data_IF_726583636186
#
_entry.id   IF_726583636186
#
_cell.length_a   1.000
_cell.length_b   1.000
_cell.length_c   1.000
_cell.angle_alpha   90.00
_cell.angle_beta   90.00
_cell.angle_gamma   90.00
#
_symmetry.space_group_name_H-M   'P 1'
#
loop_
_entity.id
_entity.type
_entity.pdbx_description
1 polymer ?
#
# COMPACT_ATOMS: atom_id res chain seq x y z
N UNK A 1 -27.11 7.16 -8.61
CA UNK A 1 -25.86 6.60 -7.96
C UNK A 1 -26.75 6.23 -6.57
N UNK A 2 -27.44 6.33 -5.78
CA UNK A 2 -27.62 5.51 -4.12
C UNK A 2 -28.08 4.09 -4.57
N UNK A 3 -29.48 4.25 -5.37
CA UNK A 3 -29.34 3.07 -5.48
C UNK A 3 -28.71 1.52 -5.89
N UNK A 4 -27.50 2.30 -7.08
CA UNK A 4 -26.41 1.82 -7.82
C UNK A 4 -25.39 0.77 -6.49
N UNK A 5 -24.98 2.12 -5.53
CA UNK A 5 -24.49 1.71 -4.42
C UNK A 5 -25.06 0.71 -3.64
N UNK A 6 -26.58 0.32 -3.33
CA UNK A 6 -27.05 -0.12 -2.37
C UNK A 6 -27.23 -1.47 -3.18
N UNK A 7 -26.98 -1.67 -4.42
CA UNK A 7 -26.95 -2.63 -5.36
C UNK A 7 -25.36 -3.47 -5.48
N UNK A 8 -24.52 -2.72 -5.13
CA UNK A 8 -23.11 -2.82 -5.67
C UNK A 8 -23.03 -3.58 -3.78
N UNK A 9 -23.60 -2.87 -3.13
CA UNK A 9 -23.53 -3.68 -1.57
C UNK A 9 -23.60 -4.83 -1.58
N UNK A 10 -24.78 -5.22 -1.67
CA UNK A 10 -25.85 -6.83 -1.67
C UNK A 10 -25.39 -7.37 -2.70
N UNK A 11 -24.78 -7.00 -3.90
CA UNK A 11 -24.03 -8.21 -4.55
C UNK A 11 -22.73 -8.13 -3.99
N UNK A 12 -21.81 -7.72 -3.32
CA UNK A 12 -20.42 -7.61 -2.88
C UNK A 12 -20.90 -9.00 -1.36
N UNK A 13 -21.81 -8.27 -0.60
CA UNK A 13 -21.89 -8.88 0.48
C UNK A 13 -22.07 -10.38 0.29
N UNK A 14 -22.61 -10.66 -0.64
CA UNK A 14 -22.73 -12.41 -0.84
C UNK A 14 -21.49 -12.97 -1.72
N UNK A 15 -20.65 -12.00 -2.15
CA UNK A 15 -19.81 -13.07 -3.41
C UNK A 15 -18.19 -13.16 -2.18
N UNK A 16 -18.10 -14.41 -2.43
CA UNK A 16 -17.05 -14.98 -1.60
C UNK A 16 -15.64 -14.00 -2.36
N UNK A 17 -14.11 -13.48 -1.22
CA UNK A 17 -13.43 -12.48 -1.78
C UNK A 17 -12.68 -13.77 -2.91
N UNK A 18 -12.65 -14.72 -2.95
CA UNK A 18 -11.79 -15.41 -4.03
C UNK A 18 -12.44 -15.17 -5.14
N UNK A 19 -13.52 -15.25 -5.32
CA UNK A 19 -15.06 -15.41 -6.64
C UNK A 19 -14.59 -13.44 -7.15
N UNK A 20 -14.10 -12.96 -6.52
CA UNK A 20 -13.74 -11.47 -7.06
C UNK A 20 -12.39 -10.86 -7.70
N UNK A 21 -11.43 -11.89 -6.71
CA UNK A 21 -10.23 -12.36 -8.29
C UNK A 21 -10.56 -13.06 -9.61
N UNK A 22 -11.55 -13.68 -9.24
CA UNK A 22 -11.62 -14.91 -10.83
C UNK A 22 -12.26 -14.11 -11.54
N UNK A 23 -13.19 -13.18 -11.77
CA UNK A 23 -13.57 -12.00 -12.59
C UNK A 23 -12.67 -11.79 -13.47
N UNK A 24 -13.49 -11.62 -14.59
CA UNK A 24 -12.53 -10.08 -15.94
C UNK A 24 -12.34 -9.46 -15.81
N UNK A 25 -11.11 -9.05 -15.67
CA UNK A 25 -10.10 -7.69 -15.61
C UNK A 25 -11.15 -6.50 -16.10
N UNK A 26 -10.95 -5.48 -15.61
CA UNK A 26 -11.01 -4.52 -16.26
C UNK A 26 -10.75 -3.22 -15.26
N UNK A 27 -10.61 -1.80 -16.01
CA UNK A 27 -10.06 -0.72 -15.09
C UNK A 27 -11.36 -0.38 -14.06
N UNK A 28 -10.66 0.30 -12.75
CA UNK A 28 -12.05 0.79 -11.97
C UNK A 28 -12.66 1.50 -12.55
N UNK A 29 -12.23 2.24 -13.33
CA UNK A 29 -12.91 3.57 -14.32
C UNK A 29 -13.96 2.49 -15.07
N UNK A 30 -13.69 1.48 -16.14
CA UNK A 30 -14.36 1.50 -16.83
C UNK A 30 -15.63 0.50 -16.25
N UNK A 31 -14.91 -0.31 -15.18
CA UNK A 31 -16.09 -1.33 -14.49
C UNK A 31 -17.00 -0.21 -13.46
N UNK A 32 -17.11 1.05 -12.71
CA UNK A 32 -18.11 1.88 -12.70
C UNK A 32 -19.01 2.41 -13.74
N UNK A 33 -18.29 3.01 -14.87
CA UNK A 33 -19.06 3.33 -15.96
C UNK A 33 -20.22 1.92 -16.42
N UNK A 34 -19.38 1.10 -16.21
CA UNK A 34 -20.51 -0.11 -16.45
C UNK A 34 -21.03 -0.96 -15.68
N UNK A 35 -21.65 0.03 -14.58
CA UNK A 35 -22.26 0.00 -13.27
C UNK A 35 -23.26 0.89 -13.42
N UNK A 36 -23.34 1.91 -14.57
CA UNK A 36 -23.90 2.64 -15.18
C UNK A 36 -23.52 3.84 -13.91
N UNK A 37 -22.88 3.89 -13.24
CA UNK A 37 -22.68 5.14 -11.68
C UNK A 37 -22.30 6.98 -12.79
N UNK A 38 -22.70 7.78 -12.27
CA UNK A 38 -22.49 9.00 -12.91
C UNK A 38 -21.37 9.88 -12.95
N UNK A 39 -20.78 10.22 -14.04
CA UNK A 39 -19.85 11.08 -14.08
C UNK A 39 -19.25 12.00 -12.48
N UNK A 40 -20.56 12.61 -12.58
CA UNK A 40 -20.79 13.32 -10.64
C UNK A 40 -19.91 12.39 -9.43
N UNK A 41 -20.47 11.44 -9.34
CA UNK A 41 -20.02 10.55 -8.01
C UNK A 41 -18.82 9.95 -8.61
N UNK A 42 -18.42 9.80 -9.48
CA UNK A 42 -16.94 9.01 -10.22
C UNK A 42 -16.19 10.04 -10.37
N UNK A 43 -16.37 11.34 -10.32
CA UNK A 43 -15.25 11.95 -10.13
C UNK A 43 -15.52 13.24 -8.97
N UNK A 44 -16.56 13.27 -7.87
CA UNK A 44 -16.52 13.75 -6.94
C UNK A 44 -16.26 12.85 -5.67
N UNK A 45 -16.17 11.54 -5.80
CA UNK A 45 -16.31 10.38 -4.47
C UNK A 45 -14.96 9.30 -5.28
N UNK A 46 -15.44 8.57 -6.32
CA UNK A 46 -14.96 7.52 -6.49
C UNK A 46 -13.51 7.62 -6.82
N UNK A 47 -13.10 8.52 -7.77
CA UNK A 47 -11.89 8.95 -8.03
C UNK A 47 -11.12 9.34 -6.62
N UNK A 48 -11.25 10.45 -6.39
CA UNK A 48 -10.20 11.24 -4.77
C UNK A 48 -10.14 9.92 -3.74
N UNK A 49 -11.70 9.05 -4.03
CA UNK A 49 -11.01 8.21 -2.62
C UNK A 49 -10.44 6.71 -2.89
N UNK A 50 -10.58 5.98 -4.21
CA UNK A 50 -9.66 5.17 -4.47
C UNK A 50 -8.41 5.58 -5.28
N UNK A 51 -8.31 6.88 -5.85
CA UNK A 51 -6.81 7.58 -6.08
C UNK A 51 -5.91 7.29 -4.99
N UNK A 52 -6.58 7.62 -3.70
CA UNK A 52 -5.75 7.37 -2.52
C UNK A 52 -4.84 6.42 -2.23
N UNK A 53 -5.94 5.61 -2.08
CA UNK A 53 -5.38 3.56 -2.01
C UNK A 53 -4.93 3.09 -3.03
N UNK A 54 -5.01 3.05 -4.36
CA UNK A 54 -4.44 3.01 -5.41
C UNK A 54 -3.08 3.46 -5.84
N UNK A 55 -3.14 4.79 -5.10
CA UNK A 55 -1.97 5.67 -5.58
C UNK A 55 -1.63 6.38 -7.36
N UNK A 56 -2.54 6.29 -7.19
CA UNK A 56 -3.07 6.78 -8.88
C UNK A 56 -4.24 7.93 -8.96
N UNK A 57 -3.91 8.38 -10.43
CA UNK A 57 -5.22 9.73 -10.26
C UNK A 57 -6.03 9.15 -11.72
N UNK A 58 -6.04 7.84 -12.39
CA UNK A 58 -7.16 7.66 -13.37
C UNK A 58 -8.02 6.62 -13.20
N UNK A 59 -8.14 6.00 -12.48
CA UNK A 59 -8.54 4.90 -11.88
C UNK A 59 -8.31 3.26 -12.94
N UNK A 60 -7.07 3.55 -13.21
CA UNK A 60 -6.43 2.36 -13.91
C UNK A 60 -6.56 0.69 -13.20
N UNK A 61 -6.02 1.09 -11.74
CA UNK A 61 -6.07 -0.04 -10.91
C UNK A 61 -7.17 -1.30 -11.33
N UNK A 62 -7.37 -2.54 -11.16
CA UNK A 62 -8.17 -3.68 -11.36
C UNK A 62 -9.49 -3.54 -10.83
N UNK A 63 -10.71 -3.58 -11.92
CA UNK A 63 -11.89 -3.87 -10.84
C UNK A 63 -11.86 -5.11 -10.13
N UNK A 64 -11.15 -5.50 -9.91
CA UNK A 64 -11.14 -7.10 -8.52
C UNK A 64 -10.53 -6.40 -7.20
N UNK A 65 -9.31 -5.12 -7.57
CA UNK A 65 -9.12 -4.78 -5.82
C UNK A 65 -9.99 -3.59 -5.62
N UNK A 66 -10.82 -2.73 -6.56
CA UNK A 66 -11.79 -1.88 -6.52
C UNK A 66 -12.59 -2.56 -5.79
N UNK A 67 -13.72 -4.14 -6.27
CA UNK A 67 -14.40 -4.63 -5.00
C UNK A 67 -14.16 -5.60 -3.79
N UNK A 68 -13.04 -5.81 -3.85
CA UNK A 68 -12.27 -6.52 -2.72
C UNK A 68 -12.16 -5.16 -1.79
N UNK A 69 -11.96 -4.08 -2.05
CA UNK A 69 -11.62 -3.35 -0.89
C UNK A 69 -12.89 -2.46 -0.78
N UNK A 70 -13.74 -2.31 -1.88
CA UNK A 70 -15.08 -1.34 -1.57
C UNK A 70 -15.85 -2.79 -0.47
N UNK A 71 -15.72 -4.24 -0.82
CA UNK A 71 -16.36 -4.94 0.37
C UNK A 71 -15.85 -5.00 1.57
N UNK A 72 -14.16 -4.60 1.79
CA UNK A 72 -13.74 -4.83 2.86
C UNK A 72 -14.40 -3.60 3.78
N UNK A 73 -14.28 -2.35 2.91
CA UNK A 73 -14.90 -1.30 3.83
C UNK A 73 -16.45 -1.60 4.18
N UNK A 74 -17.44 -2.24 3.71
CA UNK A 74 -18.39 -2.37 3.59
C UNK A 74 -19.18 -3.29 5.17
N UNK A 75 -18.39 -4.10 5.32
CA UNK A 75 -18.02 -4.80 5.96
C UNK A 75 -17.08 -4.88 7.51
N UNK A 76 -16.44 -3.76 7.90
CA UNK A 76 -15.43 -3.40 8.74
C UNK A 76 -15.34 -2.49 9.07
N UNK A 77 -14.24 -1.62 9.95
CA UNK A 77 -13.45 -0.46 10.22
C UNK A 77 -12.62 -0.24 10.08
N UNK A 78 -11.78 0.82 9.00
CA UNK A 78 -10.36 1.22 9.08
C UNK A 78 -10.22 1.23 10.56
N UNK A 79 -9.03 0.17 10.93
CA UNK A 79 -8.10 0.66 11.99
C UNK A 79 -6.72 0.73 12.18
N UNK A 80 -5.87 1.19 13.21
CA UNK A 80 -4.88 1.23 13.58
C UNK A 80 -4.47 0.87 14.69
N UNK A 81 -3.37 -0.28 14.50
CA UNK A 81 -2.33 -0.72 15.84
C UNK A 81 -2.36 0.87 16.84
N UNK A 82 -2.55 0.15 18.11
CA UNK A 82 -2.49 1.41 19.17
C UNK A 82 -0.31 1.95 18.95
N UNK A 83 0.21 0.89 18.70
CA UNK A 83 1.68 0.56 18.65
C UNK A 83 1.67 1.81 17.19
N UNK A 84 1.32 1.69 16.41
CA UNK A 84 1.37 2.07 15.16
C UNK A 84 1.09 0.79 14.04
N UNK A 85 1.70 0.98 12.10
CA UNK A 85 1.34 0.47 11.99
C UNK A 85 2.57 -1.01 12.05
N UNK A 86 4.10 -0.76 12.50
CA UNK A 86 5.11 -1.09 12.45
C UNK A 86 4.86 -2.42 13.63
N UNK A 87 3.60 -2.20 14.72
CA UNK A 87 4.10 -3.01 15.38
C UNK A 87 2.90 -4.26 15.09
N UNK A 88 2.79 -4.54 13.89
CA UNK A 88 2.01 -5.83 13.14
C UNK A 88 3.27 -7.00 12.72
N UNK A 89 4.63 -6.18 12.53
CA UNK A 89 5.53 -6.92 12.07
C UNK A 89 6.69 -7.10 13.34
N UNK A 90 6.37 -6.33 14.17
CA UNK A 90 7.12 -6.97 15.62
C UNK A 90 6.46 -7.66 16.50
N UNK A 91 5.08 -7.88 16.49
CA UNK A 91 4.43 -9.13 16.93
C UNK A 91 4.51 -10.37 16.43
N UNK A 92 4.61 -10.20 14.75
CA UNK A 92 5.01 -11.56 14.14
C UNK A 92 6.57 -11.83 14.56
N UNK A 93 7.63 -10.96 14.39
CA UNK A 93 8.57 -11.38 14.78
C UNK A 93 9.16 -12.08 16.31
N UNK A 94 8.15 -11.58 17.36
CA UNK A 94 8.33 -11.82 18.82
C UNK A 94 8.03 -13.28 18.59
N UNK A 95 7.03 -13.87 18.10
CA UNK A 95 6.62 -14.94 17.76
C UNK A 95 8.21 -16.31 18.00
N UNK A 96 9.02 -15.60 16.57
CA UNK A 96 10.05 -16.58 16.22
C UNK A 96 11.07 -16.97 17.69
N UNK A 97 11.04 -17.94 17.78
CA UNK A 97 11.52 -18.16 19.08
C UNK A 97 13.19 -19.17 18.67
N UNK A 98 13.42 -19.61 17.77
CA UNK A 98 14.84 -20.40 17.41
C UNK A 98 15.01 -19.44 16.20
N UNK A 99 14.44 -18.51 15.52
CA UNK A 99 15.44 -17.45 14.25
C UNK A 99 16.05 -16.69 15.02
N UNK A 100 17.12 -16.25 14.06
CA UNK A 100 18.04 -15.27 14.29
C UNK A 100 17.69 -14.75 13.51
N UNK A 101 17.32 -12.99 13.97
CA UNK A 101 16.97 -12.09 12.84
C UNK A 101 18.35 -11.03 13.13
N UNK A 102 18.77 -10.71 11.97
CA UNK A 102 20.14 -9.31 12.01
C UNK A 102 19.75 -8.66 10.69
N UNK A 103 19.64 -7.23 12.02
CA UNK A 103 18.99 -6.10 11.33
C UNK A 103 20.29 -4.90 10.95
N UNK A 104 20.14 -3.80 10.11
CA UNK A 104 21.39 -3.48 9.73
C UNK A 104 22.22 -4.05 8.72
N UNK A 105 21.63 -5.30 8.16
CA UNK A 105 22.45 -6.22 7.39
C UNK A 105 22.48 -6.34 6.30
N UNK A 106 22.76 -5.18 5.22
CA UNK A 106 22.03 -5.51 4.04
C UNK A 106 22.98 -6.59 3.07
N UNK A 107 21.55 -7.33 1.85
CA UNK A 107 22.37 -8.22 0.99
C UNK A 107 22.70 -7.79 0.26
N UNK A 108 23.22 -7.72 -0.96
CA UNK A 108 24.42 -7.32 -2.24
C UNK A 108 23.95 -7.74 -2.77
N UNK A 109 23.95 -9.57 -2.82
CA UNK A 109 23.69 -10.50 -3.74
C UNK A 109 23.03 -11.97 -3.27
N UNK A 110 22.42 -12.02 -4.03
CA UNK A 110 21.74 -13.46 -3.99
C UNK A 110 22.37 -14.55 -5.07
N UNK A 111 22.56 -15.72 -5.30
CA UNK A 111 22.74 -16.42 -6.09
C UNK A 111 22.18 -17.79 -5.59
N UNK A 112 22.39 -19.13 -6.41
CA UNK A 112 21.95 -20.42 -6.16
C UNK A 112 22.54 -20.99 -5.05
N UNK A 113 23.62 -20.46 -4.56
CA UNK A 113 24.81 -20.97 -3.39
C UNK A 113 24.66 -20.37 -2.60
N UNK A 114 24.53 -19.10 -2.56
CA UNK A 114 25.24 -18.03 -1.21
C UNK A 114 24.04 -16.68 -1.62
N UNK A 115 24.48 -16.29 -0.09
CA UNK A 115 23.89 -14.41 -0.05
C UNK A 115 25.29 -14.41 -0.04
N UNK A 116 25.43 -13.06 -0.55
CA UNK A 116 26.47 -11.72 -0.20
C UNK A 116 26.19 -10.85 0.36
N UNK A 117 26.40 -10.57 1.56
CA UNK A 117 26.00 -9.21 2.27
C UNK A 117 26.75 -7.82 2.07
N UNK A 118 26.66 -6.88 1.57
CA UNK A 118 27.30 -5.83 2.16
C UNK A 118 28.78 -5.38 2.26
N UNK A 119 29.06 -5.99 3.90
CA UNK A 119 30.14 -6.41 4.49
C UNK A 119 31.31 -7.14 3.70
N UNK A 120 30.92 -8.19 2.55
CA UNK A 120 31.71 -9.36 2.06
C UNK A 120 31.43 -10.18 2.36
N UNK A 121 30.65 -10.74 3.65
CA UNK A 121 30.47 -12.05 4.00
C UNK A 121 29.40 -12.77 3.11
N UNK A 122 29.87 -14.05 3.23
CA UNK A 122 29.06 -15.30 2.74
C UNK A 122 28.25 -16.19 3.06
N UNK A 123 27.26 -16.42 3.31
CA UNK A 123 26.03 -17.07 3.72
C UNK A 123 25.43 -18.42 3.05
N UNK A 124 26.12 -19.16 3.14
CA UNK A 124 25.26 -20.69 2.49
C UNK A 124 24.04 -21.00 2.99
N UNK A 125 22.84 -21.25 1.87
CA UNK A 125 21.46 -21.63 2.63
C UNK A 125 21.14 -23.08 1.59
N UNK A 126 20.36 -23.55 2.06
CA UNK A 126 19.38 -24.83 1.83
C UNK A 126 18.24 -24.35 1.15
N UNK A 127 17.33 -23.48 1.08
CA UNK A 127 16.21 -22.61 0.96
C UNK A 127 16.22 -20.97 1.20
N UNK A 128 16.20 -20.21 -0.02
CA UNK A 128 16.05 -18.33 0.33
C UNK A 128 14.85 -18.55 -0.36
N UNK A 129 14.50 -17.37 0.92
CA UNK A 129 12.89 -16.78 0.65
C UNK A 129 13.17 -15.30 0.59
N UNK A 130 13.41 -14.86 -0.61
CA UNK A 130 13.67 -12.99 -1.02
C UNK A 130 12.20 -12.75 -0.67
N UNK A 131 12.14 -11.81 0.45
CA UNK A 131 11.15 -10.85 0.91
C UNK A 131 11.20 -9.49 0.58
N UNK A 132 11.74 -9.13 -0.75
CA UNK A 132 11.67 -7.63 -0.70
C UNK A 132 11.71 -7.73 -2.04
N UNK A 133 11.84 -6.30 -3.01
CA UNK A 133 11.67 -6.20 -4.07
C UNK A 133 13.77 -7.06 -4.48
N UNK A 134 13.44 -7.97 -5.66
CA UNK A 134 14.72 -8.65 -5.39
C UNK A 134 15.42 -8.25 -7.23
N UNK A 135 15.02 -7.16 -7.62
CA UNK A 135 15.51 -6.20 -8.83
C UNK A 135 17.03 -5.83 -8.73
N UNK A 136 17.43 -5.47 -7.24
CA UNK A 136 18.49 -4.96 -7.07
C UNK A 136 19.73 -5.97 -6.62
N UNK A 137 19.45 -7.38 -6.36
CA UNK A 137 20.66 -7.94 -6.06
C UNK A 137 20.37 -9.23 -6.30
N UNK A 138 19.04 -9.76 -7.14
CA UNK A 138 18.79 -11.15 -7.23
C UNK A 138 19.88 -11.22 -8.87
N UNK A 139 20.80 -12.29 -9.13
CA UNK A 139 21.58 -12.70 -10.19
C UNK A 139 20.37 -12.67 -10.77
N UNK A 140 20.25 -12.25 -12.37
CA UNK A 140 19.42 -12.76 -13.51
C UNK A 140 18.18 -12.99 -13.44
N UNK A 141 17.71 -12.07 -12.73
CA UNK A 141 16.13 -11.42 -12.24
C UNK A 141 16.34 -10.09 -13.29
N UNK A 142 15.48 -10.49 -14.64
CA UNK A 142 15.30 -9.18 -15.14
C UNK A 142 13.80 -8.50 -15.75
N UNK A 143 12.82 -9.24 -14.48
CA UNK A 143 11.81 -8.63 -14.52
C UNK A 143 11.70 -7.17 -13.33
N UNK A 144 11.24 -5.87 -14.36
CA UNK A 144 11.33 -4.55 -13.66
C UNK A 144 10.45 -5.01 -13.67
N UNK A 145 10.07 -4.97 -11.93
CA UNK A 145 9.06 -4.38 -11.09
C UNK A 145 8.68 -2.43 -11.24
N UNK A 146 7.22 -2.88 -11.55
CA UNK A 146 6.80 -1.02 -11.57
C UNK A 146 6.41 -0.28 -10.50
N UNK A 147 6.79 0.79 -10.06
CA UNK A 147 6.18 1.52 -8.74
C UNK A 147 4.99 2.52 -9.09
N UNK A 148 4.19 2.84 -8.06
CA UNK A 148 3.59 3.77 -7.68
C UNK A 148 4.04 4.54 -6.73
N UNK A 149 4.15 5.85 -6.88
CA UNK A 149 4.92 6.62 -5.77
C UNK A 149 3.86 7.27 -5.26
N UNK A 150 4.19 7.98 -4.02
CA UNK A 150 3.35 9.41 -3.35
C UNK A 150 4.44 10.41 -2.64
N UNK A 151 4.09 11.26 -2.40
CA UNK A 151 4.55 12.15 -1.18
C UNK A 151 3.32 12.32 -0.12
N UNK A 152 4.09 12.36 1.24
CA UNK A 152 3.57 12.35 2.42
C UNK A 152 4.61 13.71 3.11
N UNK A 153 3.40 14.24 3.66
CA UNK A 153 3.47 15.87 4.06
C UNK A 153 3.33 15.50 5.42
N UNK A 154 3.77 15.78 6.38
CA UNK A 154 3.70 15.92 7.81
C UNK A 154 3.57 16.93 8.58
N UNK A 155 2.50 18.02 9.44
CA UNK A 155 2.85 19.37 10.03
C UNK A 155 1.83 18.88 10.98
N UNK A 156 2.68 19.99 12.30
CA UNK A 156 1.65 20.27 13.40
C UNK A 156 0.65 21.26 12.99
N UNK A 157 -0.56 20.72 13.45
CA UNK A 157 -1.63 22.03 13.62
C UNK A 157 -2.14 22.29 14.80
N UNK A 158 -2.66 23.54 14.75
CA UNK A 158 -3.07 23.78 16.32
C UNK A 158 -4.73 23.76 15.70
N UNK A 159 -4.98 23.24 16.75
CA UNK A 159 -6.51 22.91 16.67
C UNK A 159 -7.58 23.42 17.80
N UNK A 160 -8.77 23.77 17.93
CA UNK A 160 -9.50 24.36 19.01
C UNK A 160 -10.02 22.78 19.94
N UNK A 161 -10.26 22.05 18.88
CA UNK A 161 -11.23 20.80 19.17
C UNK A 161 -10.62 19.34 18.23
N UNK A 162 -10.41 18.52 18.70
CA UNK A 162 -10.04 17.53 18.24
C UNK A 162 -10.89 17.22 16.84
N UNK A 163 -10.31 17.01 15.62
CA UNK A 163 -10.81 16.89 14.55
C UNK A 163 -11.55 15.51 14.76
N UNK A 164 -12.82 15.37 14.08
CA UNK A 164 -12.98 13.56 14.11
C UNK A 164 -11.70 13.02 13.56
N UNK A 165 -12.06 11.39 13.36
CA UNK A 165 -11.32 10.43 12.65
C UNK A 165 -11.98 10.08 11.28
N UNK A 166 -11.81 10.91 10.49
CA UNK A 166 -12.70 10.92 8.83
C UNK A 166 -11.08 11.27 8.17
N UNK A 167 -11.00 10.75 6.96
CA UNK A 167 -9.98 11.04 5.92
C UNK A 167 -11.07 12.43 5.09
N UNK A 168 -10.34 13.57 4.98
CA UNK A 168 -11.02 14.17 3.86
C UNK A 168 -10.04 14.43 2.62
N UNK A 169 -11.37 14.62 1.58
CA UNK A 169 -10.91 14.22 0.18
C UNK A 169 -11.04 15.38 -0.52
N UNK A 170 -9.59 15.59 -1.62
CA UNK A 170 -9.98 16.32 -2.76
C UNK A 170 -10.57 16.33 -3.84
N UNK A 171 -11.69 16.94 -4.51
CA UNK A 171 -12.67 16.63 -5.48
C UNK A 171 -12.10 17.50 -6.40
N UNK A 172 -11.18 18.41 -6.08
CA UNK A 172 -10.54 19.29 -7.05
C UNK A 172 -9.65 18.88 -7.96
N UNK A 173 -10.05 18.92 -9.36
CA UNK A 173 -9.01 18.44 -10.64
C UNK A 173 -7.22 19.29 -10.39
N UNK A 174 -7.23 20.23 -10.08
CA UNK A 174 -6.06 21.21 -9.92
C UNK A 174 -5.40 21.40 -8.84
N UNK A 175 -5.99 20.97 -7.95
CA UNK A 175 -4.88 20.44 -6.47
C UNK A 175 -3.80 19.19 -6.57
N UNK A 176 -3.15 19.67 -5.94
CA UNK A 176 -1.94 18.90 -5.52
C UNK A 176 -1.82 17.38 -4.01
N UNK A 177 -3.12 18.46 -3.84
CA UNK A 177 -3.76 17.27 -2.07
C UNK A 177 -4.69 16.93 -2.96
N UNK A 178 -4.51 15.36 -2.32
CA UNK A 178 -5.17 14.22 -3.15
C UNK A 178 -6.38 13.94 -1.50
N UNK A 179 -5.60 13.58 -0.06
CA UNK A 179 -6.37 13.72 0.77
C UNK A 179 -5.25 14.16 2.69
N UNK A 180 -6.23 14.80 3.20
CA UNK A 180 -5.58 14.82 4.34
C UNK A 180 -6.05 14.06 5.16
N UNK A 181 -5.48 13.68 6.56
CA UNK A 181 -6.01 13.21 7.55
C UNK A 181 -5.22 13.38 9.22
N UNK A 182 -6.07 13.04 9.88
CA UNK A 182 -4.93 13.81 11.17
C UNK A 182 -5.11 12.12 12.26
N UNK A 183 -3.71 11.12 11.87
CA UNK A 183 -3.18 10.24 13.02
C UNK A 183 -3.58 10.28 14.18
N UNK A 184 -3.03 11.60 14.91
CA UNK A 184 -3.84 12.10 16.26
C UNK A 184 -5.42 12.20 16.67
N UNK A 185 -6.05 11.89 15.68
CA UNK A 185 -7.60 12.13 16.22
C UNK A 185 -7.95 10.32 16.57
N UNK A 186 -7.27 9.70 16.19
CA UNK A 186 -7.06 7.58 16.19
C UNK A 186 -6.26 7.52 17.71
N UNK A 187 -5.37 8.48 17.72
CA UNK A 187 -4.24 7.98 18.58
C UNK A 187 -4.10 9.35 19.07
N UNK A 188 -4.35 9.41 20.73
CA UNK A 188 -4.57 10.07 21.33
C UNK A 188 -3.12 10.94 21.35
N UNK A 189 -2.71 12.05 20.84
CA UNK A 189 -1.74 13.28 20.40
C UNK A 189 -1.36 13.43 22.01
N UNK A 190 -0.17 14.03 22.66
CA UNK A 190 0.66 14.31 23.90
C UNK A 190 0.43 15.66 24.09
N UNK A 191 0.37 16.54 23.40
CA UNK A 191 -0.50 17.69 23.19
C UNK A 191 -1.88 17.75 22.70
N UNK A 192 -3.17 18.02 23.37
CA UNK A 192 -4.04 18.32 22.65
C UNK A 192 -4.65 19.52 22.27
N UNK A 193 -4.02 20.42 21.95
CA UNK A 193 -4.18 21.58 21.06
C UNK A 193 -3.32 21.56 19.98
N UNK A 194 -2.25 20.28 19.40
CA UNK A 194 -1.52 20.18 18.49
C UNK A 194 -1.88 19.37 17.70
N UNK A 195 -2.33 18.75 16.77
CA UNK A 195 -2.78 17.39 16.01
C UNK A 195 -1.53 17.64 14.52
N UNK A 196 -1.19 16.04 14.79
CA UNK A 196 -0.37 15.84 13.49
C UNK A 196 -1.72 15.70 12.28
N UNK A 197 -1.42 16.61 11.18
CA UNK A 197 -1.37 16.33 10.28
C UNK A 197 -1.23 15.42 8.79
N UNK A 198 -1.81 14.48 8.24
CA UNK A 198 -0.87 14.13 7.34
C UNK A 198 -1.18 14.05 5.81
N UNK A 199 -0.60 14.86 5.15
CA UNK A 199 -1.31 14.84 3.58
C UNK A 199 -0.30 14.06 2.68
N UNK A 200 -1.72 13.58 1.85
CA UNK A 200 -0.92 12.63 0.33
C UNK A 200 -0.90 13.35 -0.69
N UNK A 201 -0.08 13.60 -1.58
CA UNK A 201 0.33 14.39 -3.02
C UNK A 201 0.57 12.86 -3.97
N UNK A 202 -0.10 12.91 -4.81
CA UNK A 202 -0.62 11.87 -5.78
C UNK A 202 0.31 12.20 -7.19
N UNK A 203 -0.20 13.48 -7.51
CA UNK A 203 0.33 14.01 -8.55
C UNK A 203 1.89 13.99 -8.97
N UNK A 204 2.12 13.59 -10.34
CA UNK A 204 4.02 13.82 -10.35
C UNK A 204 4.09 14.99 -10.47
N UNK A 205 5.17 15.27 -9.86
CA UNK A 205 5.99 17.03 -10.07
C UNK A 205 7.63 16.89 -9.83
N UNK A 206 7.95 18.30 -10.24
CA UNK A 206 9.88 18.40 -10.47
C UNK A 206 9.46 19.46 -9.20
N UNK A 207 8.92 19.48 -8.24
CA UNK A 207 9.20 20.50 -7.35
C UNK A 207 10.42 20.31 -6.04
N UNK A 208 11.23 20.65 -5.38
CA UNK A 208 11.93 20.65 -4.43
C UNK A 208 11.35 20.74 -3.12
N UNK A 209 11.65 19.87 -2.70
CA UNK A 209 11.06 19.72 -0.80
C UNK A 209 10.45 20.67 -0.35
N UNK A 210 11.21 22.03 -0.50
CA UNK A 210 10.71 23.31 0.03
C UNK A 210 9.50 23.68 -0.46
N UNK A 211 9.72 23.63 -1.63
CA UNK A 211 8.85 24.27 -3.13
C UNK A 211 7.18 23.51 -3.05
N UNK A 212 7.14 22.17 -2.88
CA UNK A 212 6.07 21.24 -2.36
C UNK A 212 5.54 21.98 -1.06
N UNK A 213 6.40 21.66 0.02
CA UNK A 213 5.81 22.15 1.15
C UNK A 213 5.20 23.62 0.88
N UNK A 214 5.83 24.95 0.45
CA UNK A 214 4.86 25.88 -0.01
C UNK A 214 3.83 26.04 -0.48
N UNK A 215 3.65 24.85 -1.80
CA UNK A 215 2.14 24.93 -2.43
C UNK A 215 1.24 24.46 -1.67
N UNK A 216 1.56 23.17 -0.98
CA UNK A 216 1.10 22.30 -0.09
C UNK A 216 -0.06 22.85 0.98
N UNK A 217 0.93 24.22 1.52
CA UNK A 217 0.65 25.58 2.43
C UNK A 217 -0.47 25.66 2.29
N UNK A 218 -0.04 26.38 0.80
CA UNK A 218 -0.91 27.31 0.27
C UNK A 218 -2.51 26.64 -0.15
N UNK A 219 -2.44 25.25 -0.26
CA UNK A 219 -3.85 24.48 -0.81
C UNK A 219 -4.31 24.41 0.32
N UNK A 220 -3.96 24.05 1.86
CA UNK A 220 -4.56 23.81 2.91
C UNK A 220 -5.16 24.85 3.43
N UNK A 221 -4.46 26.36 3.49
CA UNK A 221 -5.20 27.52 3.44
C UNK A 221 -6.33 28.01 2.77
N UNK A 222 -6.19 27.77 1.27
CA UNK A 222 -7.26 28.22 0.47
C UNK A 222 -8.33 26.82 0.35
N UNK A 223 -8.10 25.61 0.27
CA UNK A 223 -9.19 24.68 0.21
C UNK A 223 -9.32 24.04 1.58
N UNK A 224 -8.64 23.91 2.47
CA UNK A 224 -9.33 23.16 3.48
C UNK A 224 -9.11 24.01 4.43
N UNK A 225 -8.85 25.70 4.58
CA UNK A 225 -9.60 26.56 5.91
C UNK A 225 -7.69 26.16 6.95
N UNK A 226 -7.36 25.82 6.71
CA UNK A 226 -5.97 25.16 7.36
C UNK A 226 -5.05 26.56 7.48
N UNK A 227 -5.02 26.85 8.24
CA UNK A 227 -4.08 28.39 8.09
C UNK A 227 -2.45 28.07 8.60
N UNK A 228 -2.92 28.04 10.39
CA UNK A 228 -1.51 27.23 11.51
C UNK A 228 -0.46 26.39 11.41
N UNK A 229 0.02 25.97 10.22
CA UNK A 229 0.82 24.89 10.17
C UNK A 229 2.21 25.05 9.92
N UNK A 230 2.67 24.06 10.67
CA UNK A 230 4.29 23.80 11.66
C UNK A 230 4.70 22.47 10.79
N UNK A 231 5.42 22.76 9.45
CA UNK A 231 5.95 21.66 9.06
C UNK A 231 7.23 20.89 9.47
N UNK A 232 6.51 19.35 9.78
CA UNK A 232 7.49 18.39 10.33
C UNK A 232 8.15 17.43 9.66
N UNK A 233 7.81 17.07 8.24
CA UNK A 233 8.40 15.96 7.84
C UNK A 233 8.06 15.97 6.20
N UNK A 234 9.06 15.86 5.49
CA UNK A 234 8.35 14.97 3.88
C UNK A 234 8.78 13.33 3.77
N UNK A 235 8.10 12.76 3.21
CA UNK A 235 8.62 11.73 2.22
C UNK A 235 8.49 11.42 0.72
N UNK A 236 9.23 11.16 0.02
CA UNK A 236 8.79 11.29 -1.39
C UNK A 236 9.35 9.46 -1.33
N UNK A 237 8.15 8.63 -1.39
CA UNK A 237 7.93 7.11 -1.98
C UNK A 237 7.93 6.94 -2.82
N UNK A 238 9.40 6.42 -3.05
CA UNK A 238 9.75 6.22 -4.51
C UNK A 238 9.12 4.71 -4.83
N UNK A 239 8.79 3.84 -4.11
CA UNK A 239 8.35 2.52 -4.40
C UNK A 239 6.82 2.09 -3.39
N UNK A 240 6.31 2.91 -3.55
CA UNK A 240 4.83 3.29 -2.42
C UNK A 240 3.97 2.07 -2.61
N UNK A 241 3.49 1.39 -4.00
CA UNK A 241 2.52 0.25 -4.32
C UNK A 241 3.31 -0.33 -5.44
N UNK A 242 3.24 -1.82 -5.52
CA UNK A 242 3.61 -2.19 -7.08
C UNK A 242 2.41 -1.75 -7.94
N UNK A 243 2.62 -1.38 -9.45
CA UNK A 243 2.07 -1.28 -10.73
C UNK A 243 1.74 -2.79 -10.76
N UNK A 244 0.92 -3.38 -10.45
CA UNK A 244 0.58 -4.37 -11.18
C UNK A 244 -0.39 -4.49 -12.51
N UNK A 245 -0.05 -5.36 -13.18
CA UNK A 245 -0.83 -5.08 -14.98
C UNK A 245 -1.91 -6.30 -14.39
N UNK A 246 -1.75 -7.23 -13.45
CA UNK A 246 -3.10 -8.25 -13.46
C UNK A 246 -2.78 -8.34 -11.78
N UNK A 247 -4.32 -8.50 -11.07
CA UNK A 247 -4.13 -9.00 -9.81
C UNK A 247 -4.95 -10.66 -9.24
N UNK A 248 -4.01 -11.12 -8.28
CA UNK A 248 -4.80 -12.64 -8.07
C UNK A 248 -5.09 -12.17 -6.52
N UNK A 249 -6.34 -12.92 -5.68
CA UNK A 249 -6.33 -13.24 -4.28
C UNK A 249 -5.10 -13.72 -3.66
N UNK A 250 -4.12 -14.73 -4.09
CA UNK A 250 -3.44 -14.89 -3.38
C UNK A 250 -1.89 -15.69 -4.99
N UNK A 251 -0.64 -15.44 -4.66
CA UNK A 251 -0.03 -16.01 -5.58
C UNK A 251 0.40 -17.34 -5.84
N UNK A 252 0.46 -17.85 -7.38
CA UNK A 252 0.86 -18.82 -7.67
C UNK A 252 2.43 -19.85 -7.35
N UNK A 253 2.12 -20.79 -6.42
CA UNK A 253 3.82 -21.28 -6.41
C UNK A 253 4.85 -21.16 -7.34
N UNK A 254 4.44 -21.94 -8.71
CA UNK A 254 5.51 -21.93 -9.55
C UNK A 254 5.57 -20.52 -10.09
N UNK A 255 5.06 -19.19 -9.87
CA UNK A 255 5.48 -18.09 -10.33
C UNK A 255 6.40 -17.64 -8.97
N UNK A 256 6.52 -17.72 -7.73
CA UNK A 256 7.29 -17.63 -6.63
C UNK A 256 8.38 -18.15 -7.05
N UNK A 257 8.51 -19.49 -7.37
CA UNK A 257 9.71 -19.89 -7.40
C UNK A 257 10.92 -19.31 -8.33
N UNK A 258 11.74 -19.17 -8.04
CA UNK A 258 12.50 -17.96 -9.12
C UNK A 258 13.53 -19.37 -10.05
N UNK A 259 14.14 -19.81 -9.18
CA UNK A 259 15.68 -21.01 -8.95
C UNK A 259 15.28 -21.92 -8.14
N UNK A 260 15.80 -23.26 -8.41
CA UNK A 260 14.81 -25.24 -7.53
C UNK A 260 15.11 -24.13 -5.24
N UNK A 261 15.97 -23.71 -5.76
CA UNK A 261 16.26 -23.03 -4.04
C UNK A 261 15.55 -21.58 -3.62
N UNK A 262 15.30 -21.01 -4.15
CA UNK A 262 14.91 -19.42 -4.46
C UNK A 262 13.60 -19.22 -4.66
N UNK A 263 13.08 -18.30 -3.42
CA UNK A 263 11.43 -18.36 -3.59
C UNK A 263 11.12 -16.88 -3.21
N UNK A 264 10.34 -16.06 -4.27
CA UNK A 264 10.00 -14.77 -4.29
C UNK A 264 9.12 -14.67 -3.35
N UNK A 265 8.51 -13.62 -2.07
CA UNK A 265 7.42 -13.33 -1.46
C UNK A 265 7.05 -11.74 -1.95
N UNK A 266 5.97 -11.17 -1.13
CA UNK A 266 5.88 -10.26 -1.18
C UNK A 266 4.52 -9.46 -1.80
N UNK A 267 4.21 -8.49 -1.39
CA UNK A 267 2.80 -7.72 -1.88
C UNK A 267 2.98 -7.49 -3.91
N UNK A 268 3.89 -7.52 -4.22
CA UNK A 268 4.07 -7.51 -5.36
C UNK A 268 4.01 -8.97 -6.67
N UNK A 269 3.53 -9.81 -5.62
CA UNK A 269 3.34 -11.34 -6.20
C UNK A 269 2.05 -11.38 -6.20
N UNK A 270 1.10 -10.77 -5.89
CA UNK A 270 0.08 -10.95 -6.01
C UNK A 270 -1.15 -9.52 -6.27
N UNK A 271 -1.05 -8.53 -5.53
CA UNK A 271 -2.49 -7.63 -5.47
C UNK A 271 -1.52 -6.18 -4.43
N UNK A 272 -0.47 -5.91 -4.29
CA UNK A 272 -0.30 -5.05 -3.66
C UNK A 272 -0.83 -4.47 -1.98
N UNK A 273 -1.42 -5.56 -1.20
CA UNK A 273 -1.79 -5.38 0.28
C UNK A 273 -0.87 -6.01 0.76
N UNK A 274 -1.01 -5.41 2.11
CA UNK A 274 -0.67 -6.44 3.14
C UNK A 274 -0.77 -7.80 3.63
N UNK A 275 -2.05 -8.22 3.40
CA UNK A 275 -2.65 -9.37 3.19
C UNK A 275 -2.12 -10.09 1.79
N UNK A 276 -1.88 -9.68 1.10
CA UNK A 276 -1.10 -10.34 0.01
C UNK A 276 0.47 -10.56 0.64
N UNK A 277 1.17 -9.50 1.12
CA UNK A 277 2.33 -9.93 1.33
C UNK A 277 2.13 -11.19 2.30
N UNK A 278 1.62 -11.48 3.36
CA UNK A 278 1.03 -12.23 4.16
C UNK A 278 0.89 -13.45 3.79
N UNK A 279 0.07 -13.93 2.54
CA UNK A 279 -0.49 -14.50 2.28
C UNK A 279 0.77 -15.29 1.55
N UNK A 280 1.28 -14.46 0.72
CA UNK A 280 2.33 -14.91 -0.17
C UNK A 280 4.15 -15.44 0.93
N UNK A 281 3.92 -14.94 2.02
CA UNK A 281 5.48 -15.21 2.72
C UNK A 281 5.19 -16.62 3.37
N UNK A 282 3.42 -16.97 3.79
CA UNK A 282 2.89 -18.25 4.12
C UNK A 282 3.07 -19.36 3.26
N UNK A 283 2.74 -19.32 1.96
CA UNK A 283 2.79 -19.86 0.35
C UNK A 283 4.45 -20.13 0.48
N UNK A 284 5.32 -19.29 0.44
CA UNK A 284 6.87 -19.32 0.61
C UNK A 284 7.52 -20.13 1.32
N UNK A 285 6.60 -20.04 2.81
CA UNK A 285 7.44 -21.14 3.53
C UNK A 285 7.02 -22.33 3.20
N UNK A 286 5.48 -22.67 2.60
CA UNK A 286 5.36 -24.16 2.00
C UNK A 286 6.48 -24.51 1.01
N UNK A 287 6.57 -24.01 0.41
CA UNK A 287 6.80 -24.07 -1.13
C UNK A 287 8.66 -24.95 -0.35
N UNK A 288 9.67 -23.51 0.58
CA UNK A 288 10.54 -23.82 1.42
C UNK A 288 10.67 -25.37 2.01
N UNK A 289 9.71 -25.70 2.66
CA UNK A 289 9.73 -26.65 3.41
C UNK A 289 9.48 -27.54 2.11
N UNK A 290 8.59 -28.07 1.02
CA UNK A 290 9.14 -29.19 0.12
C UNK A 290 9.91 -29.15 -0.62
N UNK A 291 10.84 -28.43 -0.73
CA UNK A 291 12.07 -27.94 -1.08
C UNK A 291 13.36 -28.69 -0.29
N UNK A 292 13.11 -28.93 0.84
CA UNK A 292 13.72 -29.18 1.55
C UNK A 292 13.53 -31.09 2.38
N UNK A 293 12.11 -31.32 2.14
CA UNK A 293 12.13 -32.96 2.08
C UNK A 293 12.36 -33.66 0.68
N UNK A 294 12.46 -32.86 -0.51
CA UNK A 294 12.95 -33.71 -1.85
C UNK A 294 14.35 -33.48 -2.01
N UNK A 295 15.22 -32.73 -1.03
CA UNK A 295 16.42 -33.39 -1.46
C UNK A 295 17.14 -33.92 0.29
#
# INVERSE_FOLDING_TARGET
>A
DKLKIFQLNLRLKNTPIATLFNKKEKTTLSHLQSLGFSDKIITQFFKPFFSGIFLECDLQTSSRMFEFIYKMFAEGFATLPKAGIGAIAKQLASQLKTTQIQLNNEVQKVNTDFITMASGDQYSYDVCIVATDPSSFLEGYSVKNRWKTCDTLYFSVRVNDVPPPIIHLSALSNTLINNIFYPTSVQRAPDPNHQLLSVTVLKQHLFSSEVLVSQVKGELEKYFSITKTKFIKHYAIQRALPDLGSVSYAPNLDLMTYEDKILLCGDHTSNGSLNAAMISGERASHGALDCLETN
#
